data_IF_470122604744
#
_entry.id   IF_470122604744
#
_cell.length_a   1.000
_cell.length_b   1.000
_cell.length_c   1.000
_cell.angle_alpha   90.00
_cell.angle_beta   90.00
_cell.angle_gamma   90.00
#
_symmetry.space_group_name_H-M   'P 1'
#
loop_
_entity.id
_entity.type
_entity.pdbx_description
1 polymer ?
#
# COMPACT_ATOMS: atom_id res chain seq x y z
N UNK A 1 -22.45 -7.26 12.87
CA UNK A 1 -22.09 -6.79 11.68
C UNK A 1 -21.42 -5.42 12.11
N UNK A 2 -19.80 -5.39 12.02
CA UNK A 2 -19.01 -4.07 12.35
C UNK A 2 -19.73 -2.88 11.50
N UNK A 3 -20.10 -1.89 12.38
CA UNK A 3 -20.50 -0.69 11.42
C UNK A 3 -19.17 0.25 10.99
N UNK A 4 -18.08 -0.37 11.79
CA UNK A 4 -17.06 0.16 11.53
C UNK A 4 -15.94 -0.28 11.09
N UNK A 5 -14.96 0.29 10.37
CA UNK A 5 -13.54 -0.36 9.53
C UNK A 5 -12.48 0.41 10.31
N UNK A 6 -11.65 0.22 10.13
CA UNK A 6 -10.21 0.53 10.64
C UNK A 6 -9.12 0.85 9.32
N UNK A 7 -9.07 1.48 8.60
CA UNK A 7 -8.05 1.98 7.22
C UNK A 7 -6.44 2.46 7.37
N UNK A 8 -5.81 1.90 6.97
CA UNK A 8 -4.30 2.24 6.93
C UNK A 8 -3.68 2.24 5.47
N UNK A 9 -3.62 3.63 4.93
CA UNK A 9 -3.15 4.04 3.62
C UNK A 9 -1.85 4.61 3.65
N UNK A 10 -1.10 4.81 2.53
CA UNK A 10 0.32 5.34 2.01
C UNK A 10 -0.55 6.29 0.91
N UNK A 11 -0.19 7.30 0.57
CA UNK A 11 0.39 8.06 -0.81
C UNK A 11 1.14 9.60 -0.70
N UNK A 12 1.56 9.67 -1.68
CA UNK A 12 2.94 10.68 -1.91
C UNK A 12 3.71 10.99 -0.46
N UNK A 13 4.41 9.73 0.23
CA UNK A 13 5.73 10.21 1.67
C UNK A 13 4.30 10.64 2.56
N UNK A 14 2.53 10.28 2.35
CA UNK A 14 1.30 10.97 3.65
C UNK A 14 1.04 9.48 4.04
N UNK A 15 0.98 9.03 5.26
CA UNK A 15 0.22 8.08 5.59
C UNK A 15 -1.22 8.40 6.51
N UNK A 16 -2.07 7.94 5.75
CA UNK A 16 -3.39 8.01 6.27
C UNK A 16 -3.83 6.83 7.29
N UNK A 17 -4.14 7.30 8.62
CA UNK A 17 -4.59 6.46 9.67
C UNK A 17 -5.94 6.67 9.67
N UNK A 18 -6.97 6.32 9.35
CA UNK A 18 -8.66 6.83 9.33
C UNK A 18 -9.50 5.51 9.80
N UNK A 19 -10.44 5.91 10.57
CA UNK A 19 -11.26 4.92 10.78
C UNK A 19 -13.03 5.55 10.57
N UNK A 20 -13.14 4.28 9.05
CA UNK A 20 -14.91 5.07 8.63
C UNK A 20 -15.71 3.54 9.38
N UNK A 21 -16.88 4.87 9.78
CA UNK A 21 -17.95 4.58 10.51
C UNK A 21 -19.33 4.16 9.14
N UNK A 22 -20.27 3.45 9.27
CA UNK A 22 -21.15 3.61 8.45
C UNK A 22 -22.37 3.71 9.68
N UNK A 23 -23.20 5.19 9.45
CA UNK A 23 -23.67 5.72 9.85
C UNK A 23 -25.70 5.94 9.24
N UNK A 24 -25.68 5.17 8.37
CA UNK A 24 -26.39 5.32 7.86
C UNK A 24 -26.16 4.15 6.47
N UNK A 25 -27.85 3.94 5.91
CA UNK A 25 -27.39 2.93 4.45
C UNK A 25 -26.70 3.64 3.19
N UNK A 26 -26.82 5.11 3.28
CA UNK A 26 -25.51 5.89 2.50
C UNK A 26 -24.48 6.65 3.74
N UNK A 27 -24.80 6.95 4.63
CA UNK A 27 -24.38 8.08 5.13
C UNK A 27 -22.98 7.23 5.99
N UNK A 28 -21.89 7.52 6.07
CA UNK A 28 -20.84 7.35 6.33
C UNK A 28 -19.64 8.43 7.35
N UNK A 29 -18.59 8.67 8.02
CA UNK A 29 -18.33 9.30 9.14
C UNK A 29 -16.52 8.66 9.19
N UNK A 30 -15.90 9.22 8.68
CA UNK A 30 -14.27 9.33 8.40
C UNK A 30 -14.17 9.96 9.71
N UNK A 31 -13.03 8.77 10.45
CA UNK A 31 -12.55 9.38 11.88
C UNK A 31 -11.02 9.52 11.51
N UNK A 32 -10.29 10.62 11.69
CA UNK A 32 -8.86 11.14 11.38
C UNK A 32 -8.44 11.81 12.63
N UNK A 33 -7.13 11.70 13.65
CA UNK A 33 -6.64 12.41 14.18
C UNK A 33 -7.46 13.08 14.91
N UNK A 34 -8.44 12.38 16.14
CA UNK A 34 -9.48 13.07 17.35
C UNK A 34 -10.73 13.82 15.84
N UNK A 35 -10.45 13.91 15.17
CA UNK A 35 -11.37 14.65 14.00
C UNK A 35 -12.61 13.79 13.04
N UNK A 36 -14.01 14.00 13.03
CA UNK A 36 -14.77 13.29 12.19
C UNK A 36 -15.29 13.80 11.15
N UNK A 37 -15.29 13.50 9.96
CA UNK A 37 -15.76 13.96 8.66
C UNK A 37 -17.26 13.29 8.07
N UNK A 38 -17.99 13.68 8.35
CA UNK A 38 -19.02 13.39 7.72
C UNK A 38 -19.42 13.15 6.12
N UNK A 39 -19.97 12.36 5.49
CA UNK A 39 -20.18 11.81 3.80
C UNK A 39 -21.36 10.87 3.85
N UNK A 40 -22.18 11.27 2.27
CA UNK A 40 -22.60 10.66 1.88
C UNK A 40 -22.42 9.75 0.56
N UNK A 41 -22.35 8.85 0.47
CA UNK A 41 -22.05 7.92 -0.87
C UNK A 41 -22.87 6.99 -1.72
N UNK A 42 -23.25 7.26 -2.66
CA UNK A 42 -24.26 6.74 -3.67
C UNK A 42 -23.72 5.81 -4.86
N UNK A 43 -24.23 5.24 -5.16
CA UNK A 43 -23.19 4.39 -6.29
C UNK A 43 -24.01 4.19 -7.26
N UNK A 44 -23.25 4.86 -8.34
CA UNK A 44 -23.10 5.00 -9.62
C UNK A 44 -23.00 3.97 -10.50
N UNK A 45 -23.67 3.41 -11.40
CA UNK A 45 -23.72 2.88 -13.04
C UNK A 45 -21.92 2.56 -13.24
N UNK A 46 -21.22 1.22 -13.30
CA UNK A 46 -20.26 1.59 -13.65
C UNK A 46 -19.42 1.47 -12.64
N UNK A 47 -19.46 0.85 -11.43
CA UNK A 47 -18.62 0.89 -9.85
C UNK A 47 -18.38 1.94 -9.65
N UNK A 48 -18.59 3.35 -10.21
CA UNK A 48 -18.47 4.28 -9.82
C UNK A 48 -19.14 4.95 -8.01
N UNK A 49 -18.51 5.30 -7.64
CA UNK A 49 -18.77 6.21 -6.17
C UNK A 49 -19.23 7.29 -6.11
N UNK A 50 -20.26 8.45 -6.24
CA UNK A 50 -20.46 9.65 -5.88
C UNK A 50 -20.37 9.40 -4.47
N UNK A 51 -19.73 10.46 -4.57
CA UNK A 51 -18.70 10.78 -2.62
C UNK A 51 -19.40 12.35 -2.06
N UNK A 52 -20.54 12.77 -2.04
CA UNK A 52 -20.78 14.02 -1.26
C UNK A 52 -20.33 14.61 0.13
N UNK A 53 -20.06 15.38 0.27
CA UNK A 53 -19.58 15.98 1.28
C UNK A 53 -19.73 17.56 1.19
N UNK A 54 -20.53 17.90 2.31
CA UNK A 54 -21.32 19.67 2.30
C UNK A 54 -22.19 19.46 1.11
N UNK A 55 -21.30 20.71 0.32
CA UNK A 55 -21.74 20.81 -0.81
C UNK A 55 -21.36 20.84 -2.08
N UNK A 56 -20.28 19.88 -2.00
CA UNK A 56 -19.75 19.51 -2.75
C UNK A 56 -19.55 17.67 -3.51
N UNK A 57 -19.77 17.21 -4.24
CA UNK A 57 -20.32 15.98 -4.83
C UNK A 57 -18.74 15.96 -5.85
N UNK A 58 -17.91 14.91 -5.72
CA UNK A 58 -17.01 13.98 -6.35
C UNK A 58 -16.91 12.43 -6.69
N UNK A 59 -16.65 12.39 -7.92
CA UNK A 59 -17.03 11.38 -8.76
C UNK A 59 -15.76 10.37 -8.58
N UNK A 60 -16.40 9.39 -7.96
CA UNK A 60 -14.70 7.94 -7.23
C UNK A 60 -14.78 6.94 -8.14
N UNK A 61 -13.67 6.53 -8.52
CA UNK A 61 -13.50 5.07 -9.05
C UNK A 61 -12.58 4.39 -8.23
N UNK A 62 -12.96 3.63 -7.92
CA UNK A 62 -11.62 2.66 -7.07
C UNK A 62 -11.28 1.19 -7.62
N UNK A 63 -9.88 0.64 -7.93
CA UNK A 63 -9.96 -0.36 -8.66
C UNK A 63 -8.55 -0.96 -7.43
N UNK A 64 -8.80 -2.60 -7.09
CA UNK A 64 -7.73 -2.79 -6.24
C UNK A 64 -6.68 -3.67 -6.96
N UNK A 65 -5.31 -2.87 -6.33
CA UNK A 65 -4.32 -3.78 -7.12
C UNK A 65 -3.29 -4.19 -6.11
N UNK A 66 -2.53 -4.86 -6.35
CA UNK A 66 -1.35 -6.11 -5.34
C UNK A 66 -1.25 -5.22 -4.12
N UNK A 67 -0.54 -3.67 -4.69
CA UNK A 67 0.41 -2.80 -3.44
C UNK A 67 -0.62 -2.40 -2.90
N UNK A 68 -2.11 -1.82 -3.61
CA UNK A 68 -3.18 -1.10 -2.82
C UNK A 68 -4.15 -0.49 -3.57
N UNK A 69 -4.43 0.48 -4.10
CA UNK A 69 -5.71 0.59 -4.84
C UNK A 69 -5.61 2.33 -5.06
N UNK A 70 -5.63 2.02 -7.10
CA UNK A 70 -5.75 2.69 -7.81
C UNK A 70 -7.02 3.91 -8.14
N UNK A 71 -7.04 4.91 -7.39
CA UNK A 71 -8.19 6.13 -7.21
C UNK A 71 -8.55 7.04 -8.11
N UNK A 72 -9.55 7.21 -8.90
CA UNK A 72 -10.11 8.32 -9.62
C UNK A 72 -10.84 9.19 -9.35
N UNK A 73 -10.55 10.03 -8.54
CA UNK A 73 -11.32 11.47 -8.09
C UNK A 73 -11.63 12.80 -8.92
N UNK A 74 -12.51 12.85 -9.67
CA UNK A 74 -12.92 13.83 -10.30
C UNK A 74 -11.44 13.89 -11.26
N UNK A 75 -11.68 13.26 -12.68
CA UNK A 75 -10.49 12.91 -13.70
C UNK A 75 -9.26 13.15 -12.80
N UNK A 76 -8.72 13.04 -11.58
CA UNK A 76 -7.80 12.90 -11.13
C UNK A 76 -7.37 11.25 -10.99
N UNK A 77 -6.05 10.76 -11.54
CA UNK A 77 -5.81 9.84 -10.69
C UNK A 77 -4.61 9.25 -9.61
N UNK A 78 -4.53 8.99 -8.84
CA UNK A 78 -3.71 8.77 -7.69
C UNK A 78 -3.98 6.87 -7.05
N UNK A 79 -2.74 6.73 -6.39
CA UNK A 79 -2.46 5.64 -6.05
C UNK A 79 -2.28 5.42 -4.44
N UNK A 80 -3.33 4.87 -3.70
CA UNK A 80 -3.25 4.42 -2.31
C UNK A 80 -2.67 2.87 -1.52
N UNK A 81 -1.40 3.45 -1.47
CA UNK A 81 -0.70 1.97 -1.05
C UNK A 81 -1.11 1.32 0.28
N UNK A 82 -1.18 0.09 0.35
CA UNK A 82 -1.68 -0.35 1.62
C UNK A 82 -0.06 -0.45 2.21
N UNK A 83 0.28 0.10 3.79
CA UNK A 83 1.29 0.03 4.73
C UNK A 83 1.75 -0.88 4.52
N UNK A 84 3.12 -1.06 4.01
CA UNK A 84 3.84 -2.67 3.92
C UNK A 84 5.34 -1.90 4.13
N UNK A 85 5.53 -2.82 5.60
CA UNK A 85 7.10 -2.59 6.04
C UNK A 85 8.58 -3.03 4.81
N UNK A 86 9.09 -1.82 4.35
CA UNK A 86 10.20 -2.24 3.23
C UNK A 86 11.52 -2.96 3.93
N UNK A 87 11.42 -3.24 5.04
CA UNK A 87 12.53 -3.94 5.33
C UNK A 87 12.00 -5.55 5.20
N UNK A 88 10.88 -6.40 4.94
CA UNK A 88 10.43 -7.49 4.29
C UNK A 88 10.40 -7.66 2.93
N UNK A 89 11.16 -8.02 2.58
CA UNK A 89 10.89 -8.45 1.23
C UNK A 89 9.90 -9.86 0.87
N UNK A 90 9.09 -9.57 0.10
CA UNK A 90 7.85 -10.39 -0.36
C UNK A 90 7.93 -10.53 -1.89
N UNK A 91 7.40 -11.75 -2.12
CA UNK A 91 6.47 -12.15 -3.64
C UNK A 91 5.33 -11.38 -3.36
N UNK A 92 5.35 -10.33 -4.32
CA UNK A 92 3.69 -10.21 -5.06
C UNK A 92 2.14 -11.41 -5.74
N UNK A 93 3.23 -12.05 -6.39
CA UNK A 93 2.82 -12.87 -7.34
C UNK A 93 2.76 -14.68 -6.69
N UNK A 94 2.14 -15.23 -7.18
CA UNK A 94 2.29 -16.94 -6.84
C UNK A 94 3.46 -17.53 -7.94
N UNK A 95 4.58 -18.14 -7.74
CA UNK A 95 5.25 -18.49 -8.52
C UNK A 95 6.39 -19.46 -8.05
N UNK A 96 7.60 -19.84 -8.85
CA UNK A 96 8.48 -20.34 -7.98
C UNK A 96 9.66 -19.37 -7.82
N UNK A 97 10.49 -19.66 -6.83
CA UNK A 97 11.78 -18.62 -6.54
C UNK A 97 13.15 -19.69 -7.68
N UNK A 98 13.18 -18.60 -8.41
CA UNK A 98 14.56 -19.34 -9.71
C UNK A 98 15.78 -18.98 -8.51
N UNK A 99 16.31 -18.02 -8.46
CA UNK A 99 17.74 -17.76 -7.73
C UNK A 99 17.58 -16.84 -6.99
N UNK A 100 18.37 -16.34 -6.67
CA UNK A 100 19.39 -15.00 -5.86
C UNK A 100 20.21 -14.29 -6.19
N UNK A 101 20.54 -13.47 -6.37
CA UNK A 101 21.55 -12.38 -7.37
C UNK A 101 22.19 -11.96 -6.57
N UNK A 102 22.03 -12.12 -5.33
CA UNK A 102 22.93 -11.78 -4.29
C UNK A 102 23.03 -12.29 -3.09
N UNK A 103 24.36 -12.47 -1.64
CA UNK A 103 24.57 -13.56 -1.10
C UNK A 103 24.10 -13.16 0.08
N UNK A 104 23.96 -14.13 1.22
CA UNK A 104 23.54 -14.07 2.26
C UNK A 104 24.46 -13.01 2.97
N UNK A 105 23.73 -12.39 3.64
CA UNK A 105 24.54 -11.09 4.69
C UNK A 105 25.37 -10.21 3.70
N UNK A 106 25.01 -9.94 2.50
CA UNK A 106 25.45 -9.10 2.02
C UNK A 106 25.16 -7.46 2.26
N UNK A 107 25.72 -6.29 1.85
CA UNK A 107 25.15 -5.44 2.11
C UNK A 107 24.65 -5.26 0.27
N UNK A 108 23.62 -4.30 0.10
CA UNK A 108 22.41 -4.47 -1.35
C UNK A 108 22.32 -2.66 -1.23
N UNK A 109 21.79 -1.98 -1.89
CA UNK A 109 21.60 -0.95 -2.94
C UNK A 109 19.83 -0.94 -2.84
N UNK A 110 19.18 0.26 -2.72
CA UNK A 110 18.20 0.26 -3.28
C UNK A 110 18.15 0.65 -4.34
N UNK A 111 16.89 -0.77 -5.06
CA UNK A 111 17.17 -0.65 -6.53
C UNK A 111 17.83 -2.00 -7.36
N UNK A 112 18.66 -2.58 -6.36
CA UNK A 112 19.34 -3.43 -6.95
C UNK A 112 18.60 -4.74 -6.84
N UNK A 113 18.75 -5.86 -7.99
CA UNK A 113 17.86 -6.66 -8.23
C UNK A 113 18.54 -7.89 -7.42
N UNK A 114 17.66 -8.73 -6.04
CA UNK A 114 18.16 -9.43 -5.11
C UNK A 114 17.94 -10.57 -5.20
N UNK A 115 16.37 -10.86 -6.17
CA UNK A 115 16.11 -12.44 -7.22
C UNK A 115 15.24 -12.56 -7.95
N UNK A 116 15.57 -13.51 -8.84
CA UNK A 116 14.52 -14.25 -9.97
C UNK A 116 13.64 -14.71 -9.81
N UNK A 117 12.60 -14.20 -9.83
CA UNK A 117 10.94 -15.42 -9.79
C UNK A 117 10.75 -15.79 -11.06
N UNK A 118 9.88 -17.06 -11.20
CA UNK A 118 9.33 -17.35 -12.53
C UNK A 118 7.62 -17.56 -11.99
N UNK A 119 7.00 -16.28 -12.77
CA UNK A 119 5.48 -16.60 -12.80
C UNK A 119 4.88 -16.25 -14.12
N UNK A 120 3.82 -17.62 -13.80
CA UNK A 120 3.45 -17.75 -15.64
C UNK A 120 3.76 -17.79 -16.51
N UNK A 121 5.40 -18.82 -16.79
CA UNK A 121 6.25 -19.28 -17.32
C UNK A 121 7.52 -18.00 -17.72
N UNK A 122 7.24 -16.62 -16.89
CA UNK A 122 8.02 -15.90 -17.52
C UNK A 122 8.91 -15.50 -16.62
N UNK A 123 9.80 -14.71 -16.12
CA UNK A 123 10.59 -14.25 -15.64
C UNK A 123 10.64 -13.07 -14.95
N UNK A 124 10.31 -12.42 -13.70
CA UNK A 124 10.72 -11.33 -13.20
C UNK A 124 11.71 -11.07 -12.28
N UNK A 125 12.05 -9.91 -12.21
CA UNK A 125 13.55 -9.37 -11.17
C UNK A 125 12.44 -8.66 -10.41
N UNK A 126 13.24 -9.32 -9.00
CA UNK A 126 12.59 -8.43 -7.53
C UNK A 126 13.95 -7.99 -7.16
N UNK A 127 13.50 -6.32 -7.01
CA UNK A 127 13.80 -5.49 -6.65
C UNK A 127 14.13 -4.98 -4.89
N UNK A 128 15.50 -4.02 -4.63
CA UNK A 128 15.40 -4.25 -3.15
C UNK A 128 14.63 -2.46 -3.28
N UNK A 129 13.55 -2.30 -2.02
CA UNK A 129 13.56 -1.06 -1.83
C UNK A 129 14.30 -0.31 -0.97
N UNK A 130 14.82 -0.21 -0.37
CA UNK A 130 15.97 -0.05 0.79
C UNK A 130 17.01 -0.60 1.12
N UNK A 131 18.33 0.04 0.62
CA UNK A 131 19.83 0.31 0.83
C UNK A 131 20.00 -0.35 2.48
N UNK A 132 20.51 -1.71 2.75
CA UNK A 132 21.15 -2.78 3.91
C UNK A 132 22.15 -3.75 3.82
N UNK A 133 21.75 -4.65 4.39
CA UNK A 133 22.11 -5.47 4.69
C UNK A 133 20.87 -7.18 4.71
N UNK A 134 21.53 -8.05 3.71
CA UNK A 134 20.10 -8.48 3.35
C UNK A 134 20.49 -10.19 4.49
N UNK A 135 19.29 -10.65 4.22
CA UNK A 135 19.18 -11.98 5.12
C UNK A 135 17.85 -12.43 4.18
N UNK A 136 18.57 -13.57 3.50
CA UNK A 136 17.74 -14.83 2.88
C UNK A 136 16.79 -15.59 3.45
N UNK A 137 15.62 -15.72 3.14
CA UNK A 137 14.61 -16.57 4.23
C UNK A 137 13.89 -17.68 3.10
N UNK A 138 14.20 -17.90 1.91
CA UNK A 138 13.54 -19.16 1.32
C UNK A 138 15.39 -19.84 0.58
N UNK A 139 15.03 -20.80 -0.23
CA UNK A 139 15.19 -21.45 -1.51
C UNK A 139 15.70 -21.39 -2.39
N UNK A 140 16.17 -21.30 -3.46
CA UNK A 140 15.78 -21.61 -4.69
C UNK A 140 15.33 -22.92 -4.87
N UNK A 141 14.35 -22.72 -6.13
CA UNK A 141 12.93 -23.87 -6.18
C UNK A 141 12.11 -23.88 -5.32
N UNK A 142 11.67 -22.98 -4.28
CA UNK A 142 10.63 -22.64 -3.56
C UNK A 142 9.30 -22.59 -4.02
N UNK A 143 8.22 -22.87 -3.63
CA UNK A 143 7.03 -22.30 -4.20
C UNK A 143 6.84 -20.93 -3.76
N UNK A 144 6.22 -19.88 -4.64
CA UNK A 144 5.82 -19.08 -4.30
C UNK A 144 4.28 -18.58 -3.85
N UNK A 145 4.04 -17.94 -2.95
CA UNK A 145 2.37 -17.69 -2.49
C UNK A 145 2.63 -15.91 -2.41
N UNK A 146 1.37 -14.92 -2.95
CA UNK A 146 1.55 -13.70 -2.55
C UNK A 146 1.78 -13.78 -1.07
N UNK A 147 2.67 -12.63 -0.98
CA UNK A 147 3.11 -12.16 0.35
C UNK A 147 4.08 -13.07 1.08
N UNK A 148 4.53 -14.33 0.18
CA UNK A 148 5.31 -15.26 0.91
C UNK A 148 7.05 -14.07 1.06
N UNK A 149 7.65 -13.72 2.51
CA UNK A 149 8.88 -13.62 2.43
C UNK A 149 10.14 -14.62 1.77
N UNK A 150 10.58 -13.78 1.38
CA UNK A 150 11.59 -14.31 0.56
C UNK A 150 13.00 -13.77 0.91
N UNK A 151 13.37 -12.16 1.94
CA UNK A 151 14.39 -11.50 2.43
C UNK A 151 13.74 -10.44 3.34
N UNK A 152 14.59 -10.52 3.96
CA UNK A 152 14.90 -9.14 5.00
C UNK A 152 16.06 -8.32 5.18
N UNK A 153 15.70 -6.96 5.07
CA UNK A 153 16.67 -6.05 4.90
C UNK A 153 16.93 -5.67 6.81
N UNK A 154 18.43 -5.30 6.93
CA UNK A 154 18.93 -4.48 8.31
C UNK A 154 19.22 -2.82 7.49
N UNK A 155 18.56 -2.23 7.45
CA UNK A 155 18.67 -0.42 6.82
C UNK A 155 19.86 -0.03 7.81
N UNK A 156 20.83 0.52 5.93
CA UNK A 156 22.19 1.13 6.89
C UNK A 156 21.56 2.40 7.57
N UNK A 157 22.22 3.05 8.83
CA UNK A 157 22.20 3.99 9.68
C UNK A 157 21.31 5.46 9.09
N UNK A 158 22.27 5.50 7.21
CA UNK A 158 21.77 6.66 6.52
C UNK A 158 20.60 6.04 5.66
N UNK A 159 19.96 4.61 5.65
CA UNK A 159 18.80 4.86 5.42
C UNK A 159 17.88 4.28 5.87
N UNK A 160 17.55 5.32 7.49
CA UNK A 160 16.70 4.83 8.30
C UNK A 160 15.65 5.72 7.64
N UNK A 161 14.58 4.97 8.11
CA UNK A 161 13.31 5.35 6.78
C UNK A 161 12.83 6.50 7.31
N UNK A 162 12.88 8.08 6.45
CA UNK A 162 11.97 9.21 7.22
C UNK A 162 10.35 8.70 7.47
N UNK A 163 9.97 8.67 8.94
CA UNK A 163 9.02 8.67 9.39
C UNK A 163 7.73 8.90 8.44
N UNK A 164 6.69 8.76 7.46
CA UNK A 164 5.80 9.06 7.04
C UNK A 164 4.84 9.99 7.65
N UNK A 165 4.93 11.11 6.74
CA UNK A 165 3.97 12.29 7.57
C UNK A 165 1.94 11.74 7.89
N UNK A 166 1.87 11.56 9.14
CA UNK A 166 0.51 10.97 9.37
C UNK A 166 -0.13 12.05 8.65
N UNK A 167 -1.53 12.46 7.99
CA UNK A 167 -2.30 13.36 7.72
C UNK A 167 -2.95 13.61 8.84
N UNK A 168 -3.49 14.36 8.99
CA UNK A 168 -4.38 15.72 9.79
C UNK A 168 -5.18 15.97 9.28
N UNK A 169 -6.82 15.93 9.48
CA UNK A 169 -8.09 16.22 8.85
C UNK A 169 -7.79 18.01 9.06
N UNK A 170 -7.15 18.26 9.85
CA UNK A 170 -7.21 19.94 10.08
C UNK A 170 -6.81 20.72 9.28
N UNK A 171 -5.74 20.20 8.22
CA UNK A 171 -5.07 20.50 7.03
C UNK A 171 -5.99 21.25 5.87
N UNK A 172 -7.38 20.31 5.95
CA UNK A 172 -8.33 20.51 4.98
C UNK A 172 -9.06 21.99 5.46
N UNK A 173 -9.23 22.25 6.57
CA UNK A 173 -10.13 23.42 7.01
C UNK A 173 -9.86 24.65 6.81
N UNK A 174 -8.29 25.07 6.83
CA UNK A 174 -7.74 25.92 6.89
C UNK A 174 -7.58 26.10 4.77
N UNK A 175 -7.75 25.53 4.13
CA UNK A 175 -7.80 25.78 2.90
C UNK A 175 -8.72 26.36 2.16
#
# INVERSE_FOLDING_TARGET
MTNSVDVTLVSDSTKYVVKVLRTGPSNFSLICCDTVLDFEVHRVPGDGLLICHEAASYMTYCHEESQGYRTVINNRTMMLCKETDPTVLRSHSAGKLLQYCVTEGSHVCANEVYALIEVMKMIFELRVPTSGIITLKRIPGAILEPGTELARIELDESSQLKPLQIFKLVDIIHK
#
